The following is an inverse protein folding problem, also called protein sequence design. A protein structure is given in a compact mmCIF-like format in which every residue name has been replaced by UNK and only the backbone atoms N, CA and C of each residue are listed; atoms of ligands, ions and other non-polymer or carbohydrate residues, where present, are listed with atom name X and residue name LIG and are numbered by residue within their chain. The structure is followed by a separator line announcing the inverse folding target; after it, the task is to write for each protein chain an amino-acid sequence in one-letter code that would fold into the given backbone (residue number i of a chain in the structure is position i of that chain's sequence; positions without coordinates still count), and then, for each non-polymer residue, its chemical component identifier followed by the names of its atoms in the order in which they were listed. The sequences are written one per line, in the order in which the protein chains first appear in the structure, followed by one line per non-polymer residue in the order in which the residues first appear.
data_IF_187263645644
#
_entry.id   IF_187263645644
#
_cell.length_a   1.000
_cell.length_b   1.000
_cell.length_c   1.000
_cell.angle_alpha   90.00
_cell.angle_beta   90.00
_cell.angle_gamma   90.00
#
_symmetry.space_group_name_H-M   'P 1'
#
loop_
_entity.id
_entity.type
_entity.pdbx_description
1 polymer ?
#
# COMPACT_ATOMS: atom_id res chain seq x y z
N UNK A 1 -4.51 -21.83 -13.07
CA UNK A 1 -3.86 -20.91 -12.24
C UNK A 1 -3.92 -19.55 -13.54
N UNK A 2 -3.19 -19.56 -14.46
CA UNK A 2 -2.81 -18.60 -15.41
C UNK A 2 -4.25 -18.46 -15.85
N UNK A 3 -4.81 -18.94 -16.20
CA UNK A 3 -6.06 -18.70 -16.85
C UNK A 3 -7.44 -17.73 -15.44
N UNK A 4 -6.60 -17.91 -14.37
CA UNK A 4 -7.57 -17.22 -13.17
C UNK A 4 -6.73 -16.24 -13.05
N UNK A 5 -5.73 -15.95 -13.00
CA UNK A 5 -5.08 -14.61 -12.78
C UNK A 5 -4.93 -13.72 -14.19
N UNK A 6 -5.36 -14.13 -15.07
CA UNK A 6 -6.02 -13.14 -16.33
C UNK A 6 -7.12 -12.71 -16.10
N UNK A 7 -8.23 -14.23 -15.50
CA UNK A 7 -9.44 -13.16 -15.27
C UNK A 7 -9.51 -11.82 -14.36
N UNK A 8 -8.79 -12.32 -13.31
CA UNK A 8 -8.26 -11.64 -11.85
C UNK A 8 -7.56 -9.74 -12.81
N UNK A 9 -6.60 -10.12 -13.61
CA UNK A 9 -6.15 -8.57 -14.06
C UNK A 9 -7.41 -8.34 -15.01
N UNK A 10 -8.07 -8.62 -15.61
CA UNK A 10 -8.75 -8.18 -16.70
C UNK A 10 -9.82 -7.41 -15.41
N UNK A 11 -10.51 -8.28 -14.33
CA UNK A 11 -11.38 -7.81 -13.44
C UNK A 11 -10.48 -6.42 -12.36
N UNK A 12 -9.62 -6.41 -12.39
CA UNK A 12 -8.94 -5.12 -11.66
C UNK A 12 -9.07 -4.17 -12.95
N UNK A 13 -8.54 -4.33 -14.00
CA UNK A 13 -8.44 -3.35 -15.20
C UNK A 13 -10.25 -2.80 -15.43
N UNK A 14 -11.09 -3.60 -15.00
CA UNK A 14 -12.49 -2.84 -14.82
C UNK A 14 -12.67 -2.00 -14.19
N UNK A 15 -12.07 -2.35 -12.87
CA UNK A 15 -12.26 -1.85 -11.57
C UNK A 15 -11.34 -0.76 -10.88
N UNK A 16 -10.13 -0.51 -12.04
CA UNK A 16 -9.04 -0.03 -11.79
C UNK A 16 -8.49 1.33 -10.48
N UNK A 17 -9.92 2.09 -10.84
CA UNK A 17 -10.28 3.08 -10.14
C UNK A 17 -10.82 2.69 -8.61
N UNK A 18 -12.00 1.90 -8.38
CA UNK A 18 -11.96 1.60 -7.28
C UNK A 18 -11.01 0.70 -6.80
N UNK A 19 -10.68 -0.21 -7.23
CA UNK A 19 -9.37 -0.67 -6.92
C UNK A 19 -7.84 0.00 -6.13
N UNK A 20 -7.83 1.09 -6.36
CA UNK A 20 -6.75 2.05 -6.65
C UNK A 20 -7.03 2.87 -4.97
N UNK A 21 -8.33 3.16 -5.29
CA UNK A 21 -9.05 3.53 -3.94
C UNK A 21 -9.22 2.93 -2.50
N UNK A 22 -9.42 1.36 -2.82
CA UNK A 22 -9.38 0.65 -2.02
C UNK A 22 -7.68 0.23 -1.16
N UNK A 23 -6.46 0.12 -2.55
CA UNK A 23 -5.30 0.30 -1.88
C UNK A 23 -4.97 1.52 -0.78
N UNK A 24 -5.34 2.94 -1.73
CA UNK A 24 -5.47 4.29 -0.56
C UNK A 24 -5.90 4.09 0.37
N UNK A 25 -6.66 3.76 1.14
CA UNK A 25 -7.73 3.43 1.95
C UNK A 25 -6.84 2.65 3.28
N UNK A 26 -6.43 1.34 2.49
CA UNK A 26 -5.56 0.36 3.01
C UNK A 26 -3.92 1.28 4.20
N UNK A 27 -3.36 1.79 2.74
CA UNK A 27 -2.45 2.53 3.16
C UNK A 27 -2.71 3.56 4.01
N UNK A 28 -3.89 4.38 4.17
CA UNK A 28 -4.07 5.36 5.22
C UNK A 28 -4.47 4.70 6.63
N UNK A 29 -5.16 3.35 6.70
CA UNK A 29 -5.41 3.13 8.02
C UNK A 29 -4.38 2.34 8.13
N UNK A 30 -3.30 1.85 7.47
CA UNK A 30 -2.28 1.53 8.30
C UNK A 30 -1.55 2.78 8.85
N UNK A 31 -1.29 3.56 8.04
CA UNK A 31 -0.38 4.86 8.59
C UNK A 31 -1.05 5.37 10.11
N UNK A 32 -2.30 5.33 10.04
CA UNK A 32 -2.96 5.84 10.84
C UNK A 32 -2.64 4.85 12.04
N UNK A 33 -2.61 3.56 11.99
CA UNK A 33 -2.14 2.77 12.80
C UNK A 33 -0.93 2.95 14.05
N UNK A 34 0.03 3.32 12.89
CA UNK A 34 1.36 3.55 13.08
C UNK A 34 1.27 4.86 14.19
N UNK A 35 0.22 6.18 13.80
CA UNK A 35 0.64 7.19 14.37
C UNK A 35 -0.23 7.43 15.94
N UNK A 36 -1.10 5.94 16.12
CA UNK A 36 -1.20 5.61 17.83
C UNK A 36 -0.70 4.31 17.74
N UNK A 37 0.77 4.40 17.97
CA UNK A 37 1.71 3.51 18.51
C UNK A 37 1.42 2.12 18.33
N UNK A 38 0.42 1.44 17.25
CA UNK A 38 -0.08 0.43 17.14
C UNK A 38 1.18 -0.09 16.43
N UNK A 39 1.65 -1.41 17.18
CA UNK A 39 2.90 -2.23 16.41
C UNK A 39 1.98 -3.71 15.41
N UNK A 40 2.94 -3.34 14.25
CA UNK A 40 3.07 -4.67 13.20
C UNK A 40 4.05 -5.48 13.14
N UNK A 41 3.52 -7.24 12.64
CA UNK A 41 4.41 -7.46 12.46
C UNK A 41 5.90 -7.13 11.00
N UNK A 42 6.81 -7.48 10.74
CA UNK A 42 7.33 -7.58 9.43
C UNK A 42 6.49 -7.89 8.43
N UNK A 43 6.23 -9.03 8.45
CA UNK A 43 5.57 -9.70 7.81
C UNK A 43 4.07 -8.78 7.10
N UNK A 44 3.44 -7.93 7.90
CA UNK A 44 2.25 -7.12 7.75
C UNK A 44 2.77 -5.88 7.27
N UNK A 45 3.95 -5.15 7.79
CA UNK A 45 5.35 -4.33 6.82
C UNK A 45 4.62 -4.45 5.14
N UNK A 46 5.58 -5.86 5.46
CA UNK A 46 5.87 -6.59 4.33
C UNK A 46 4.62 -6.21 2.69
N UNK A 47 3.39 -6.83 3.36
CA UNK A 47 2.01 -6.61 2.44
C UNK A 47 1.90 -5.53 2.57
N UNK A 48 1.99 -4.79 3.54
CA UNK A 48 1.36 -2.66 3.02
C UNK A 48 2.53 -2.40 1.99
N UNK A 49 3.70 -2.28 1.85
CA UNK A 49 4.59 -1.86 0.90
C UNK A 49 4.07 -2.79 0.08
N UNK A 50 4.07 -3.71 -0.61
CA UNK A 50 3.63 -4.48 -1.76
C UNK A 50 2.40 -3.74 -2.09
N UNK A 51 1.20 -3.52 -1.41
CA UNK A 51 0.12 -2.23 -1.68
C UNK A 51 0.56 -1.22 -2.38
N UNK A 52 1.42 -0.50 -1.40
CA UNK A 52 1.81 0.77 -1.78
C UNK A 52 2.56 0.48 -3.45
N UNK A 53 3.40 -0.25 -3.66
CA UNK A 53 4.09 -0.63 -5.09
C UNK A 53 2.51 -0.75 -5.88
N UNK A 54 2.19 -1.09 -5.78
CA UNK A 54 0.82 -1.18 -6.74
C UNK A 54 -0.12 -0.42 -7.12
N UNK A 55 -0.18 0.68 -5.59
CA UNK A 55 -0.11 1.92 -5.71
C UNK A 55 -0.33 2.78 -6.21
N UNK A 56 1.38 2.45 -6.32
CA UNK A 56 2.27 3.84 -7.14
C UNK A 56 2.52 3.61 -8.58
N UNK A 57 2.36 2.40 -8.84
CA UNK A 57 2.40 2.11 -10.18
C UNK A 57 1.38 2.36 -10.91
N UNK A 58 -0.02 2.33 -10.31
CA UNK A 58 -1.31 2.80 -10.77
C UNK A 58 -1.33 4.06 -10.97
N UNK A 59 -0.37 4.89 -9.79
CA UNK A 59 -1.30 6.37 -10.17
C UNK A 59 0.39 6.89 -11.23
N UNK A 60 1.10 6.34 -11.64
CA UNK A 60 1.98 6.69 -12.20
C UNK A 60 2.28 6.61 -13.83
N UNK A 61 0.42 5.53 -13.94
CA UNK A 61 0.38 5.63 -15.30
C UNK A 61 -1.18 5.96 -15.54
N UNK A 62 -1.64 6.28 -14.37
CA UNK A 62 -3.36 7.18 -14.63
C UNK A 62 -3.00 8.69 -14.26
N UNK A 63 -2.78 9.01 -14.80
CA UNK A 63 -1.77 11.01 -14.12
C UNK A 63 -2.99 11.49 -13.98
N UNK A 64 -4.51 11.51 -14.45
CA UNK A 64 -5.98 11.92 -14.03
C UNK A 64 -6.09 11.10 -12.13
N UNK A 65 -5.76 11.11 -11.86
CA UNK A 65 -6.12 9.80 -10.67
C UNK A 65 -4.90 10.91 -9.14
N UNK A 66 -5.95 11.15 -8.72
CA UNK A 66 -5.31 12.18 -7.73
C UNK A 66 -4.64 11.11 -6.47
N UNK A 67 -3.30 11.57 -6.52
CA UNK A 67 -2.30 10.73 -5.31
C UNK A 67 -1.31 11.06 -4.31
N UNK A 68 -1.93 12.39 -4.06
CA UNK A 68 -1.59 13.47 -3.33
C UNK A 68 -1.46 13.27 -1.89
N UNK A 69 -3.26 12.71 -1.66
CA UNK A 69 -3.22 11.90 -0.69
C UNK A 69 -2.69 11.23 0.75
N UNK A 70 -1.94 10.15 0.39
CA UNK A 70 -0.74 9.17 0.42
C UNK A 70 0.56 9.66 0.26
N UNK A 71 0.92 10.25 -0.38
CA UNK A 71 2.51 10.74 -0.30
C UNK A 71 3.09 10.50 0.92
N UNK A 72 1.74 11.19 2.13
CA UNK A 72 2.62 11.76 3.48
C UNK A 72 2.43 10.39 4.17
N UNK A 73 2.01 9.52 4.02
CA UNK A 73 1.32 8.57 4.49
C UNK A 73 2.40 7.04 4.07
N UNK A 74 2.82 7.21 2.64
CA UNK A 74 3.21 5.93 2.08
C UNK A 74 4.88 6.41 3.27
N UNK A 75 5.47 8.01 3.27
CA UNK A 75 6.79 8.35 3.49
C UNK A 75 7.06 7.92 4.78
N UNK A 76 5.75 8.38 5.31
CA UNK A 76 6.06 7.73 6.83
C UNK A 76 5.82 6.53 7.23
N UNK A 77 5.21 5.39 6.46
CA UNK A 77 5.41 3.68 6.60
C UNK A 77 6.75 3.34 6.18
N UNK A 78 7.45 3.99 4.92
CA UNK A 78 8.31 3.59 4.79
C UNK A 78 9.92 4.06 5.70
N UNK A 79 9.56 5.11 5.95
CA UNK A 79 10.49 6.02 7.39
C UNK A 79 10.17 4.84 8.57
N UNK A 80 9.43 4.63 9.01
CA UNK A 80 8.75 3.51 9.91
C UNK A 80 9.66 2.05 9.95
N UNK A 81 9.33 1.77 8.71
CA UNK A 81 9.98 0.12 8.49
C UNK A 81 11.22 0.43 8.28
N UNK A 82 11.94 1.27 8.03
CA UNK A 82 13.39 1.13 7.88
C UNK A 82 13.99 1.71 9.53
N UNK A 83 13.51 2.68 10.06
CA UNK A 83 14.05 2.42 11.26
C UNK A 83 13.52 1.00 12.28
N UNK A 84 12.33 0.50 11.85
CA UNK A 84 12.47 -0.90 12.68
C UNK A 84 13.60 -1.98 11.97
N UNK A 85 13.52 -2.02 11.05
CA UNK A 85 14.67 -2.74 10.19
C UNK A 85 15.58 -2.77 11.24
N UNK A 86 16.61 -1.43 11.56
CA UNK A 86 17.41 -1.03 11.68
C UNK A 86 17.88 -1.78 13.25
N UNK A 87 16.96 -1.23 13.98
CA UNK A 87 16.32 -1.29 15.36
C UNK A 87 16.16 -3.22 15.96
N UNK A 88 15.70 -3.83 14.62
CA UNK A 88 15.10 -5.12 14.65
C UNK A 88 14.09 -5.40 15.83
N UNK A 89 13.29 -4.48 15.53
CA UNK A 89 12.04 -4.22 16.64
C UNK A 89 10.88 -4.39 16.22
N UNK A 90 10.40 -5.16 15.17
CA UNK A 90 9.43 -5.80 14.51
C UNK A 90 8.59 -6.75 15.54
N UNK A 91 7.23 -6.45 15.43
CA UNK A 91 6.24 -7.01 16.31
C UNK A 91 6.51 -8.42 16.38
#
# INVERSE_FOLDING_TARGET
QNETRQKLNEHIKKDDAQTASLWRTQILRFNDELLHDRRHTKEHFDEVLGTIKDYETYCHTHDDYPNGKCVHAIANINRVYDELLESHDFL
#
